data_IF_727859529312
#
_entry.id   IF_727859529312
#
_cell.length_a   1.000
_cell.length_b   1.000
_cell.length_c   1.000
_cell.angle_alpha   90.00
_cell.angle_beta   90.00
_cell.angle_gamma   90.00
#
_symmetry.space_group_name_H-M   'P 1'
#
loop_
_entity.id
_entity.type
_entity.pdbx_description
1 polymer ?
#
# COMPACT_ATOMS: atom_id res chain seq x y z
N UNK A 1 -16.04 -43.17 16.93
CA UNK A 1 -16.31 -42.33 17.44
C UNK A 1 -15.81 -41.71 19.17
N UNK A 2 -14.84 -41.68 19.44
CA UNK A 2 -14.61 -41.63 21.16
C UNK A 2 -13.49 -41.00 21.41
N UNK A 3 -13.39 -39.82 20.51
CA UNK A 3 -12.72 -38.00 21.13
C UNK A 3 -13.66 -37.28 21.55
N UNK A 4 -14.55 -37.05 20.90
CA UNK A 4 -15.46 -35.95 21.52
C UNK A 4 -15.93 -36.23 23.14
N UNK A 5 -16.39 -37.72 23.29
CA UNK A 5 -16.80 -38.12 24.68
C UNK A 5 -15.83 -38.03 25.98
N UNK A 6 -14.64 -37.20 25.45
CA UNK A 6 -13.78 -36.62 27.07
C UNK A 6 -14.16 -35.17 27.40
N UNK A 7 -15.27 -34.56 26.72
CA UNK A 7 -15.65 -33.46 26.34
C UNK A 7 -16.61 -32.83 26.82
N UNK A 8 -17.56 -31.96 28.24
CA UNK A 8 -18.67 -31.47 28.29
C UNK A 8 -18.98 -30.51 26.94
N UNK A 9 -20.12 -30.69 26.53
CA UNK A 9 -20.82 -30.01 25.65
C UNK A 9 -21.95 -29.89 25.39
N UNK A 10 -22.62 -28.68 24.63
CA UNK A 10 -24.06 -28.11 24.67
C UNK A 10 -24.10 -28.09 23.58
N UNK A 11 -24.95 -28.73 22.52
CA UNK A 11 -25.40 -28.26 21.20
C UNK A 11 -26.40 -27.67 21.29
N UNK A 12 -26.17 -26.63 20.59
CA UNK A 12 -27.01 -25.44 20.24
C UNK A 12 -27.28 -25.17 18.66
N UNK A 13 -28.43 -25.60 18.41
CA UNK A 13 -29.17 -25.23 16.86
C UNK A 13 -29.12 -24.28 16.82
N UNK A 14 -28.33 -23.00 15.52
CA UNK A 14 -28.76 -21.87 14.45
C UNK A 14 -29.02 -21.83 13.44
N UNK A 15 -30.13 -21.11 12.97
CA UNK A 15 -30.44 -20.90 11.47
C UNK A 15 -29.14 -20.50 10.69
N UNK A 16 -29.12 -19.63 10.10
CA UNK A 16 -28.12 -19.34 8.89
C UNK A 16 -27.97 -17.85 9.05
N UNK A 17 -29.13 -17.18 8.61
CA UNK A 17 -29.71 -15.69 9.13
C UNK A 17 -29.40 -14.84 10.48
N UNK A 18 -28.55 -16.09 11.33
CA UNK A 18 -28.68 -15.09 12.63
C UNK A 18 -27.26 -15.26 12.32
N UNK A 19 -26.26 -15.53 11.62
CA UNK A 19 -24.70 -15.77 11.78
C UNK A 19 -23.95 -14.52 11.04
N UNK A 20 -23.64 -13.38 11.75
CA UNK A 20 -23.86 -12.34 10.84
C UNK A 20 -21.88 -11.44 11.54
N UNK A 21 -21.38 -12.44 12.21
CA UNK A 21 -20.50 -11.53 13.19
C UNK A 21 -19.10 -12.28 12.82
N UNK A 22 -18.60 -12.70 11.33
CA UNK A 22 -17.02 -12.88 11.39
C UNK A 22 -16.10 -11.82 11.30
N UNK A 23 -16.40 -10.80 10.70
CA UNK A 23 -15.44 -9.70 9.93
C UNK A 23 -14.56 -8.90 10.39
N UNK A 24 -14.72 -8.58 11.54
CA UNK A 24 -13.72 -7.75 12.54
C UNK A 24 -12.73 -7.54 13.14
N UNK A 25 -11.49 -7.43 12.06
CA UNK A 25 -10.44 -7.32 12.13
C UNK A 25 -9.73 -7.06 11.15
N UNK A 26 -9.76 -5.86 10.51
CA UNK A 26 -9.22 -5.22 9.24
C UNK A 26 -9.59 -3.61 9.36
N UNK A 27 -8.58 -2.48 8.77
CA UNK A 27 -7.23 -2.47 9.56
C UNK A 27 -7.14 -0.75 10.10
N UNK A 28 -6.43 -0.68 10.94
CA UNK A 28 -6.16 0.62 11.54
C UNK A 28 -5.18 1.69 10.39
N UNK A 29 -6.02 2.71 9.93
CA UNK A 29 -5.74 3.97 9.16
C UNK A 29 -4.47 4.69 10.07
N UNK A 30 -3.93 5.02 11.41
CA UNK A 30 -3.38 5.74 12.22
C UNK A 30 -1.75 5.20 12.38
N UNK A 31 -1.00 4.46 11.26
CA UNK A 31 0.08 4.39 11.31
C UNK A 31 0.71 5.57 10.36
N UNK A 32 1.30 6.76 11.44
CA UNK A 32 1.85 8.12 11.55
C UNK A 32 2.93 7.82 10.51
N UNK A 33 3.09 8.48 9.24
CA UNK A 33 4.34 8.56 8.50
C UNK A 33 5.23 10.32 8.94
N UNK A 34 5.41 10.30 10.29
CA UNK A 34 6.18 10.80 11.05
C UNK A 34 7.58 10.93 11.01
N UNK A 35 7.98 10.16 10.23
CA UNK A 35 10.08 9.51 10.79
C UNK A 35 10.45 10.69 9.15
N UNK A 36 9.42 10.78 8.19
CA UNK A 36 10.08 11.19 6.70
C UNK A 36 10.88 12.26 6.71
N UNK A 37 10.57 13.24 8.23
CA UNK A 37 10.66 14.86 8.09
C UNK A 37 12.20 15.47 8.53
N UNK A 38 13.06 14.16 8.65
CA UNK A 38 14.46 14.47 8.96
C UNK A 38 15.34 14.13 8.09
N UNK A 39 15.26 13.95 6.89
CA UNK A 39 15.75 13.83 5.30
C UNK A 39 15.81 14.73 4.72
N UNK A 40 15.20 15.91 5.22
CA UNK A 40 14.76 16.98 4.44
C UNK A 40 16.02 17.89 4.32
N UNK A 41 16.72 18.58 4.23
CA UNK A 41 17.94 19.02 4.59
C UNK A 41 18.86 19.36 3.79
N UNK A 42 19.69 17.64 4.04
CA UNK A 42 20.34 17.48 3.50
C UNK A 42 20.57 17.02 1.88
N UNK A 43 18.98 16.53 1.42
CA UNK A 43 18.52 15.91 0.54
C UNK A 43 18.20 17.35 -0.63
N UNK A 44 17.67 18.15 0.13
CA UNK A 44 17.34 19.52 -0.35
C UNK A 44 18.18 20.70 -0.97
N UNK A 45 19.28 20.34 0.06
CA UNK A 45 20.40 21.45 -0.72
C UNK A 45 21.31 20.48 -1.71
N UNK A 46 21.57 19.10 -2.19
CA UNK A 46 22.06 18.06 -3.22
C UNK A 46 21.43 18.65 -4.38
N UNK A 47 19.58 18.70 -4.27
CA UNK A 47 18.50 19.05 -5.24
C UNK A 47 19.37 20.22 -5.36
N UNK A 48 19.17 21.40 -4.96
CA UNK A 48 19.72 22.37 -5.15
C UNK A 48 20.70 22.25 -6.21
N UNK A 49 21.59 22.38 -5.52
CA UNK A 49 23.27 22.23 -6.22
C UNK A 49 23.58 21.14 -7.15
N UNK A 50 22.11 20.20 -8.11
CA UNK A 50 22.15 19.72 -9.06
C UNK A 50 21.19 20.68 -10.09
N UNK A 51 21.03 21.77 -9.56
CA UNK A 51 19.42 21.95 -10.60
C UNK A 51 20.74 22.49 -12.21
N UNK A 52 22.07 23.62 -11.80
CA UNK A 52 22.71 23.97 -13.05
C UNK A 52 23.23 22.72 -13.68
N UNK A 53 23.44 21.38 -13.71
CA UNK A 53 23.68 20.25 -14.27
C UNK A 53 22.49 19.77 -15.43
N UNK A 54 21.53 20.58 -14.91
CA UNK A 54 20.30 19.27 -15.62
C UNK A 54 19.82 20.79 -16.46
N UNK A 55 20.09 19.91 -18.37
CA UNK A 55 19.25 21.05 -19.08
C UNK A 55 18.13 21.58 -19.23
N UNK A 56 17.35 20.63 -18.59
CA UNK A 56 15.36 21.17 -18.46
C UNK A 56 15.18 22.05 -17.53
N UNK A 57 16.14 22.10 -16.21
CA UNK A 57 15.73 22.59 -14.94
C UNK A 57 16.82 24.42 -15.41
N UNK A 58 17.75 23.88 -15.94
CA UNK A 58 18.44 25.41 -16.31
C UNK A 58 18.27 26.35 -17.79
N UNK A 59 17.66 25.48 -18.41
CA UNK A 59 16.75 26.74 -19.61
C UNK A 59 15.39 27.34 -19.44
N UNK A 60 14.73 26.71 -18.10
CA UNK A 60 13.62 26.93 -17.15
C UNK A 60 14.06 28.03 -16.03
N UNK A 61 15.26 28.39 -15.86
CA UNK A 61 15.66 28.42 -14.88
C UNK A 61 16.32 30.08 -15.73
N UNK A 62 16.58 30.15 -16.63
CA UNK A 62 17.48 31.05 -17.44
C UNK A 62 15.50 32.28 -17.88
N UNK A 63 14.99 31.17 -18.53
CA UNK A 63 13.64 31.76 -18.63
C UNK A 63 13.04 32.65 -17.65
N UNK A 64 12.91 32.31 -16.34
CA UNK A 64 11.79 32.97 -15.17
C UNK A 64 13.03 33.63 -14.46
N UNK A 65 14.31 33.57 -13.99
CA UNK A 65 15.18 34.81 -13.71
C UNK A 65 15.21 36.01 -14.92
N UNK A 66 14.89 35.70 -16.04
CA UNK A 66 14.81 36.49 -17.30
C UNK A 66 14.15 38.02 -16.72
N UNK A 67 14.46 39.28 -16.34
CA UNK A 67 13.59 40.40 -16.20
C UNK A 67 12.97 40.56 -16.91
N UNK A 68 12.86 40.62 -18.52
CA UNK A 68 12.23 40.30 -19.24
C UNK A 68 10.80 39.42 -19.82
N UNK A 69 9.18 39.39 -19.24
CA UNK A 69 8.58 38.84 -19.24
C UNK A 69 8.44 37.68 -20.54
N UNK A 70 8.50 36.49 -20.66
CA UNK A 70 8.39 35.81 -22.10
C UNK A 70 7.49 36.51 -22.79
N UNK A 71 7.45 36.80 -24.29
CA UNK A 71 6.38 37.02 -24.70
C UNK A 71 5.21 35.89 -24.78
N UNK A 72 3.70 36.38 -25.01
CA UNK A 72 2.60 35.26 -24.38
C UNK A 72 2.86 34.08 -25.39
N UNK A 73 3.50 34.32 -26.58
CA UNK A 73 3.27 32.98 -27.72
C UNK A 73 4.76 31.62 -27.61
N UNK A 74 5.73 32.73 -26.58
CA UNK A 74 6.62 31.63 -26.24
C UNK A 74 6.82 31.12 -24.58
N UNK A 75 6.06 31.71 -23.92
CA UNK A 75 5.71 31.29 -22.64
C UNK A 75 5.27 29.47 -22.66
N UNK A 76 5.75 28.93 -22.74
CA UNK A 76 5.39 27.47 -22.90
C UNK A 76 4.21 27.52 -21.50
N UNK A 77 2.91 27.18 -21.48
CA UNK A 77 2.05 26.85 -20.56
C UNK A 77 2.72 25.89 -19.86
N UNK A 78 3.52 25.05 -19.51
CA UNK A 78 3.68 24.34 -18.19
C UNK A 78 4.96 25.42 -17.53
N UNK A 79 5.07 26.29 -17.94
CA UNK A 79 5.98 27.29 -16.82
C UNK A 79 4.70 27.73 -15.64
N UNK A 80 3.63 28.33 -15.71
CA UNK A 80 2.88 28.19 -14.85
C UNK A 80 2.80 27.43 -13.74
N UNK A 81 2.86 26.24 -14.15
CA UNK A 81 2.53 25.06 -13.13
C UNK A 81 4.55 24.50 -12.40
N UNK A 82 5.40 25.82 -12.62
CA UNK A 82 6.80 25.79 -11.57
C UNK A 82 6.44 27.52 -10.82
N UNK A 83 6.59 27.00 -9.85
CA UNK A 83 7.02 28.13 -9.08
C UNK A 83 8.60 28.11 -8.34
N UNK A 84 9.40 28.94 -7.45
CA UNK A 84 10.65 29.21 -7.05
C UNK A 84 10.47 29.22 -5.50
N UNK A 85 10.51 28.15 -4.95
CA UNK A 85 10.49 28.71 -2.86
C UNK A 85 11.72 28.01 -2.41
N UNK A 86 12.07 28.94 -1.22
CA UNK A 86 13.22 28.11 -0.36
C UNK A 86 14.51 27.36 -1.37
N UNK A 87 14.43 28.29 -2.57
CA UNK A 87 15.65 27.94 -3.60
C UNK A 87 15.46 26.12 -3.94
N UNK A 88 14.01 25.74 -4.01
CA UNK A 88 13.85 24.65 -4.53
C UNK A 88 12.91 24.73 -5.51
N UNK A 89 12.84 24.38 -6.60
CA UNK A 89 11.62 24.44 -8.09
C UNK A 89 10.73 23.47 -7.44
N UNK A 90 8.90 24.12 -7.26
CA UNK A 90 7.69 23.79 -6.77
C UNK A 90 6.88 23.21 -8.09
N UNK A 91 7.18 22.18 -8.24
CA UNK A 91 5.76 21.63 -9.77
C UNK A 91 4.64 21.50 -9.09
N UNK A 92 3.59 22.56 -9.64
CA UNK A 92 2.31 21.70 -9.22
C UNK A 92 1.69 21.82 -10.94
N UNK A 93 0.45 19.90 -10.64
CA UNK A 93 -0.06 19.50 -11.55
C UNK A 93 -1.35 20.37 -12.03
N UNK A 94 -1.83 20.55 -11.14
CA UNK A 94 -3.34 21.28 -11.44
C UNK A 94 -3.24 22.56 -10.18
N UNK A 95 -4.47 23.23 -10.18
CA UNK A 95 -4.14 24.15 -9.03
C UNK A 95 -4.76 24.02 -7.88
N UNK A 96 -5.64 22.69 -7.55
CA UNK A 96 -5.98 21.81 -6.40
C UNK A 96 -4.88 20.69 -6.09
N UNK A 97 -3.54 20.55 -6.61
CA UNK A 97 -2.55 19.76 -5.99
C UNK A 97 -1.69 20.25 -5.56
N UNK A 98 -1.21 19.54 -4.74
CA UNK A 98 -0.23 20.32 -3.52
C UNK A 98 1.25 20.46 -4.48
N UNK A 99 1.91 21.66 -3.89
CA UNK A 99 2.80 21.86 -4.52
C UNK A 99 4.19 20.74 -4.03
N UNK A 100 5.30 20.07 -5.32
CA UNK A 100 5.80 19.15 -5.08
C UNK A 100 7.46 19.54 -5.82
N UNK A 101 8.17 19.13 -4.58
CA UNK A 101 9.41 19.67 -5.06
C UNK A 101 10.48 18.74 -6.42
N UNK A 102 10.69 19.72 -7.55
CA UNK A 102 10.83 19.22 -8.81
C UNK A 102 12.69 18.64 -8.68
N UNK A 103 12.21 17.09 -8.67
CA UNK A 103 14.14 16.78 -8.46
C UNK A 103 14.66 16.72 -10.22
N UNK A 104 15.91 17.37 -10.06
CA UNK A 104 16.25 17.55 -11.13
C UNK A 104 16.76 16.04 -11.92
N UNK A 105 17.27 15.68 -12.83
CA UNK A 105 17.63 14.47 -13.73
C UNK A 105 18.85 13.85 -13.21
N UNK A 106 18.95 13.53 -12.08
CA UNK A 106 20.53 12.96 -11.55
C UNK A 106 19.52 12.03 -11.13
N UNK A 107 20.39 10.53 -11.66
CA UNK A 107 20.13 9.54 -10.95
C UNK A 107 20.68 9.01 -9.99
N UNK A 108 21.38 9.86 -9.44
CA UNK A 108 22.04 9.68 -7.52
C UNK A 108 21.13 10.19 -6.88
N UNK A 109 20.69 10.90 -7.30
CA UNK A 109 19.20 12.09 -6.29
C UNK A 109 18.14 10.88 -6.59
N UNK A 110 18.12 10.40 -7.14
CA UNK A 110 16.40 9.75 -7.39
C UNK A 110 17.08 8.61 -6.53
N UNK A 111 18.32 7.91 -6.42
CA UNK A 111 18.27 6.59 -5.82
C UNK A 111 18.42 6.40 -4.52
N UNK A 112 18.81 7.84 -3.99
CA UNK A 112 19.28 8.06 -2.61
C UNK A 112 17.97 8.55 -1.95
N UNK A 113 16.66 9.21 -2.83
CA UNK A 113 15.47 9.55 -2.77
C UNK A 113 14.72 8.12 -2.19
N UNK A 114 14.72 7.05 -3.27
CA UNK A 114 14.05 6.05 -3.49
C UNK A 114 14.75 5.41 -2.29
N UNK A 115 16.10 5.22 -1.89
CA UNK A 115 16.90 4.17 -0.90
C UNK A 115 16.33 4.84 0.53
N UNK A 116 16.35 6.42 0.77
CA UNK A 116 15.49 6.56 2.20
C UNK A 116 13.84 6.13 2.47
N UNK A 117 13.51 6.40 1.47
CA UNK A 117 12.05 5.99 1.61
C UNK A 117 11.57 4.29 1.77
N UNK A 118 12.45 3.69 1.04
CA UNK A 118 11.97 2.29 1.51
C UNK A 118 12.79 1.79 2.24
N UNK A 119 13.90 1.45 2.35
CA UNK A 119 15.01 0.62 3.05
C UNK A 119 15.18 1.20 4.73
N UNK A 120 14.62 2.47 4.57
CA UNK A 120 14.66 2.60 6.33
C UNK A 120 13.67 1.95 7.06
N UNK A 121 14.36 1.55 8.49
CA UNK A 121 13.33 1.12 9.08
C UNK A 121 11.66 1.21 9.41
N UNK A 122 11.77 2.83 9.31
CA UNK A 122 10.30 3.61 9.00
C UNK A 122 9.65 3.09 7.88
N UNK A 123 10.52 2.99 6.66
CA UNK A 123 9.57 2.62 5.31
C UNK A 123 9.90 1.22 5.16
N UNK A 124 9.60 0.54 6.11
CA UNK A 124 9.04 -0.62 6.13
C UNK A 124 8.87 -2.22 4.62
N UNK A 125 10.17 -1.40 3.95
CA UNK A 125 10.12 -2.06 2.21
C UNK A 125 8.25 -1.66 1.98
N UNK A 126 7.96 -0.78 1.81
CA UNK A 126 6.79 -0.37 1.30
C UNK A 126 6.53 -0.96 -0.38
N UNK A 127 5.48 -1.50 -0.57
CA UNK A 127 5.32 -1.93 -1.57
C UNK A 127 4.86 -0.54 -2.89
N UNK A 128 5.03 -0.82 -4.21
CA UNK A 128 5.03 0.05 -5.39
C UNK A 128 4.18 0.92 -4.72
N UNK A 129 3.33 0.80 -4.81
CA UNK A 129 1.63 2.16 -4.74
C UNK A 129 2.44 3.13 -3.53
N UNK A 130 1.91 2.41 -2.30
CA UNK A 130 2.32 2.77 -1.07
C UNK A 130 3.65 4.07 -1.17
N UNK A 131 4.83 3.39 -1.86
CA UNK A 131 5.65 4.19 -1.72
C UNK A 131 6.14 5.57 -2.93
N UNK A 132 5.18 5.12 -3.62
CA UNK A 132 4.52 5.93 -4.65
C UNK A 132 4.21 7.23 -4.14
N UNK A 133 3.12 6.65 -3.22
CA UNK A 133 2.01 8.08 -2.85
C UNK A 133 2.84 8.68 -1.79
N UNK A 134 3.74 8.25 -1.27
CA UNK A 134 4.77 8.81 0.26
C UNK A 134 5.45 10.13 -0.84
N UNK A 135 6.36 9.36 -1.58
CA UNK A 135 7.22 10.15 -1.77
C UNK A 135 6.49 11.21 -3.27
N UNK A 136 5.44 10.86 -3.38
CA UNK A 136 4.60 11.84 -4.56
C UNK A 136 3.63 13.47 -3.78
N UNK A 137 3.96 12.96 -2.10
CA UNK A 137 3.65 14.35 -1.26
C UNK A 137 4.32 15.35 -1.39
N UNK A 138 5.56 15.31 -1.89
CA UNK A 138 6.71 15.82 -1.16
C UNK A 138 7.32 15.81 -2.97
N UNK A 139 7.88 15.40 -3.43
CA UNK A 139 8.86 15.00 -4.56
C UNK A 139 8.03 14.74 -5.97
N UNK A 140 8.73 15.03 -7.52
CA UNK A 140 7.95 14.70 -8.28
C UNK A 140 9.60 14.91 -9.63
N UNK A 141 9.65 14.07 -10.52
CA UNK A 141 10.23 13.70 -11.39
C UNK A 141 9.80 13.45 -12.80
N UNK A 142 9.90 12.87 -14.20
CA UNK A 142 9.84 12.41 -15.04
C UNK A 142 10.35 10.99 -14.66
N UNK A 143 8.76 9.98 -15.24
CA UNK A 143 8.53 8.50 -14.97
C UNK A 143 9.07 8.41 -13.50
N UNK A 144 8.95 9.07 -12.27
CA UNK A 144 8.88 8.30 -11.46
C UNK A 144 7.99 7.52 -11.09
N UNK A 145 6.71 7.11 -11.31
CA UNK A 145 6.38 5.60 -11.38
C UNK A 145 7.25 4.48 -11.46
N UNK A 146 7.85 4.88 -12.42
CA UNK A 146 8.55 3.66 -13.14
C UNK A 146 9.64 3.23 -12.32
N UNK A 147 10.78 4.47 -12.30
CA UNK A 147 11.63 4.59 -10.97
C UNK A 147 11.35 3.19 -9.94
N UNK A 148 9.96 4.15 -9.21
CA UNK A 148 9.78 3.12 -7.69
C UNK A 148 9.43 1.85 -8.45
N UNK A 149 8.49 1.67 -9.36
CA UNK A 149 8.61 0.16 -9.37
C UNK A 149 9.56 -0.84 -10.02
N UNK A 150 10.64 -0.29 -10.46
CA UNK A 150 11.91 -1.11 -10.70
C UNK A 150 12.35 -1.03 -9.31
N UNK A 151 12.55 0.05 -8.96
CA UNK A 151 13.54 0.00 -7.42
C UNK A 151 12.82 -1.32 -6.32
N UNK A 152 11.71 -1.00 -6.27
CA UNK A 152 11.26 -1.76 -5.73
C UNK A 152 10.86 -3.54 -6.50
N UNK A 153 10.85 -3.47 -7.45
CA UNK A 153 10.99 -4.66 -8.47
C UNK A 153 12.52 -5.88 -7.87
N UNK A 154 13.31 -4.59 -7.94
CA UNK A 154 14.88 -5.30 -7.66
C UNK A 154 15.37 -5.77 -6.24
N UNK A 155 14.33 -5.06 -5.05
CA UNK A 155 14.49 -5.26 -3.92
C UNK A 155 14.74 -6.65 -3.46
N UNK A 156 15.68 -7.15 -3.03
CA UNK A 156 16.26 -8.60 -2.55
C UNK A 156 15.13 -8.66 -1.58
N UNK A 157 14.97 -8.07 -0.65
CA UNK A 157 14.26 -7.82 0.41
C UNK A 157 12.89 -8.18 0.70
N UNK A 158 12.50 -7.68 -0.56
CA UNK A 158 10.73 -7.66 -0.78
C UNK A 158 10.65 -8.64 -1.77
N UNK A 159 11.51 -9.12 -2.31
CA UNK A 159 11.94 -10.59 -3.75
C UNK A 159 11.87 -11.50 -2.24
N UNK A 160 12.14 -11.90 -1.26
CA UNK A 160 12.07 -12.95 -0.39
C UNK A 160 11.12 -12.95 0.25
N UNK A 161 10.54 -11.78 0.75
CA UNK A 161 9.47 -11.81 1.71
C UNK A 161 8.12 -11.35 1.14
N UNK A 162 7.66 -11.47 -0.19
CA UNK A 162 6.59 -11.63 -1.04
C UNK A 162 6.50 -12.80 -1.10
N UNK A 163 5.74 -12.90 -0.20
CA UNK A 163 4.61 -14.63 -1.08
C UNK A 163 4.11 -14.23 -2.33
N UNK A 164 5.18 -14.47 -3.23
CA UNK A 164 4.31 -15.12 -4.71
C UNK A 164 2.75 -15.93 -4.20
N UNK A 165 1.82 -15.51 -4.60
CA UNK A 165 0.71 -16.28 -4.80
C UNK A 165 1.14 -17.19 -6.30
N UNK A 166 1.76 -18.41 -5.36
CA UNK A 166 1.86 -19.48 -6.68
C UNK A 166 0.61 -19.51 -7.03
N UNK A 167 0.60 -19.84 -8.47
CA UNK A 167 -1.01 -20.11 -8.93
C UNK A 167 -1.38 -21.45 -8.56
N UNK A 168 -2.14 -20.84 -7.06
CA UNK A 168 -2.60 -22.41 -6.57
C UNK A 168 -3.32 -23.09 -7.10
N UNK A 169 -2.75 -24.54 -7.41
CA UNK A 169 -3.50 -25.22 -8.43
C UNK A 169 -5.13 -25.41 -7.41
N UNK A 170 -6.05 -25.16 -8.92
CA UNK A 170 -7.29 -24.88 -8.62
C UNK A 170 -7.98 -25.33 -7.69
N UNK A 171 -8.37 -24.54 -6.17
CA UNK A 171 -9.21 -25.21 -5.28
C UNK A 171 -9.97 -26.54 -5.71
N UNK A 172 -9.93 -28.03 -5.62
CA UNK A 172 -10.77 -28.62 -6.13
C UNK A 172 -11.57 -28.32 -4.88
N UNK A 173 -13.14 -28.28 -6.18
CA UNK A 173 -13.94 -28.36 -4.72
C UNK A 173 -14.28 -29.19 -4.60
N UNK A 174 -14.86 -29.53 -2.95
CA UNK A 174 -15.41 -30.76 -2.61
C UNK A 174 -16.48 -31.35 -3.41
N UNK A 175 -16.68 -32.80 -3.43
CA UNK A 175 -18.40 -33.01 -4.08
C UNK A 175 -19.30 -32.50 -3.47
N UNK A 176 -20.36 -31.98 -4.13
CA UNK A 176 -21.66 -31.48 -4.14
C UNK A 176 -22.66 -32.45 -3.19
N UNK A 177 -22.72 -32.56 -2.03
CA UNK A 177 -23.45 -33.33 -1.43
C UNK A 177 -24.98 -33.66 -1.79
N UNK A 178 -25.43 -34.66 -1.99
CA UNK A 178 -26.65 -35.32 -2.81
C UNK A 178 -28.03 -35.10 -1.67
N UNK A 179 -27.48 -35.34 -0.17
CA UNK A 179 -28.44 -35.97 0.47
C UNK A 179 -27.91 -34.80 1.84
N UNK A 180 -29.39 -35.00 2.89
CA UNK A 180 -29.01 -34.04 4.22
C UNK A 180 -28.06 -34.59 5.16
N UNK A 181 -27.18 -34.06 5.64
CA UNK A 181 -26.26 -34.68 6.50
C UNK A 181 -25.09 -35.46 5.98
N UNK A 182 -24.63 -35.50 4.58
CA UNK A 182 -23.99 -36.14 4.03
C UNK A 182 -22.37 -35.47 4.15
N UNK A 183 -22.27 -34.45 4.59
CA UNK A 183 -21.18 -33.63 4.38
C UNK A 183 -21.67 -32.33 5.47
N UNK A 184 -20.52 -32.64 6.23
CA UNK A 184 -20.24 -31.37 7.52
C UNK A 184 -19.19 -31.08 7.70
N UNK A 185 -19.07 -29.62 7.69
CA UNK A 185 -17.87 -28.95 8.14
C UNK A 185 -17.51 -28.80 9.20
N UNK A 186 -16.55 -28.82 10.09
CA UNK A 186 -16.05 -28.15 10.91
C UNK A 186 -15.25 -27.57 11.56
N UNK A 187 -15.63 -26.54 12.44
CA UNK A 187 -14.13 -25.88 12.67
C UNK A 187 -14.01 -25.49 14.63
N UNK A 188 -13.09 -25.10 14.75
CA UNK A 188 -12.45 -25.20 16.20
C UNK A 188 -12.01 -23.81 16.52
N UNK A 189 -12.83 -22.88 17.02
CA UNK A 189 -12.38 -21.67 17.67
C UNK A 189 -11.78 -21.94 19.35
N UNK A 190 -10.40 -22.19 19.40
CA UNK A 190 -10.09 -22.35 21.11
C UNK A 190 -8.77 -21.15 21.47
N UNK A 191 -8.87 -21.03 22.93
CA UNK A 191 -8.09 -20.10 23.65
C UNK A 191 -9.05 -18.54 23.98
N UNK A 192 -10.20 -19.18 23.95
CA UNK A 192 -11.62 -18.22 24.75
C UNK A 192 -11.22 -17.89 26.19
N UNK A 193 -11.49 -17.01 26.44
CA UNK A 193 -11.64 -16.94 28.08
C UNK A 193 -12.83 -18.20 28.64
N UNK A 194 -12.34 -18.54 29.79
CA UNK A 194 -12.92 -19.57 30.51
C UNK A 194 -14.51 -18.37 30.97
N UNK A 195 -15.91 -19.35 30.25
CA UNK A 195 -16.54 -19.21 30.38
C UNK A 195 -17.16 -19.69 32.38
N UNK A 196 -18.38 -19.15 32.96
CA UNK A 196 -18.67 -19.76 33.61
C UNK A 196 -19.37 -21.04 34.37
N UNK A 197 -18.89 -22.03 33.35
CA UNK A 197 -19.02 -23.32 32.97
C UNK A 197 -17.43 -23.83 33.20
N UNK A 198 -15.95 -23.27 32.70
CA UNK A 198 -14.97 -23.68 32.47
C UNK A 198 -14.58 -23.45 31.20
N UNK A 199 -15.12 -23.47 30.16
CA UNK A 199 -15.36 -23.81 28.90
C UNK A 199 -14.53 -22.55 27.88
N UNK A 200 -13.05 -23.31 27.28
CA UNK A 200 -12.07 -22.12 26.50
C UNK A 200 -12.48 -22.37 25.33
N UNK A 201 -13.62 -22.89 24.22
CA UNK A 201 -12.91 -23.17 23.33
C UNK A 201 -14.98 -23.15 22.51
N UNK A 202 -14.43 -23.31 21.46
CA UNK A 202 -16.61 -23.58 20.54
C UNK A 202 -16.35 -24.46 18.96
N UNK A 203 -16.74 -25.27 18.92
CA UNK A 203 -16.83 -26.52 18.06
C UNK A 203 -18.02 -25.63 17.16
N UNK A 204 -17.61 -25.45 15.87
CA UNK A 204 -19.03 -25.14 14.81
C UNK A 204 -19.13 -25.93 13.58
N UNK A 205 -20.19 -26.92 13.88
CA UNK A 205 -20.37 -28.13 12.98
C UNK A 205 -21.58 -27.24 11.98
N UNK A 206 -21.56 -26.83 10.72
CA UNK A 206 -22.08 -26.70 9.53
C UNK A 206 -22.41 -27.64 8.47
N UNK A 207 -23.65 -28.26 8.31
CA UNK A 207 -23.96 -29.32 7.26
C UNK A 207 -24.31 -28.13 6.26
N UNK A 208 -22.98 -28.78 4.75
CA UNK A 208 -23.12 -27.91 3.86
C UNK A 208 -24.12 -28.95 2.89
N UNK A 209 -25.22 -27.43 2.38
CA UNK A 209 -26.26 -28.07 1.95
C UNK A 209 -25.83 -27.43 0.33
N UNK A 210 -26.44 -27.80 -1.07
CA UNK A 210 -26.92 -27.37 -1.92
C UNK A 210 -28.01 -26.24 -1.70
N UNK A 211 -28.01 -25.50 -1.92
CA UNK A 211 -29.22 -24.20 -2.48
C UNK A 211 -29.14 -24.84 -3.77
N UNK A 212 -30.53 -25.52 -4.14
CA UNK A 212 -30.89 -26.02 -5.40
C UNK A 212 -31.92 -24.37 -5.47
N UNK A 213 -31.62 -23.29 -6.02
CA UNK A 213 -32.56 -21.92 -6.46
C UNK A 213 -33.45 -22.61 -7.42
N UNK A 214 -34.32 -23.21 -7.00
CA UNK A 214 -35.59 -23.40 -7.43
C UNK A 214 -36.24 -21.88 -8.06
N UNK A 215 -35.67 -21.53 -9.21
CA UNK A 215 -36.56 -19.95 -9.69
C UNK A 215 -37.96 -20.55 -9.97
#
# INVERSE_FOLDING_TARGET
MSYLSKYTFSVQYKLDKDNILADALYRRPDLELTTIGLLSSGVHNRIHAAYPFDAHCSSRLAALTDPVPPKPHRASSALHRFALANRLWMFQPTADSPPRIAVPGDAQLYLTLLRSYHDSPSGGHFGRDKMYLILACSYCWPCMYKSVMSYVAHCDVCQRTKIMASSWAPLQPLSIPNELWSSVSMNFMIGLPRDARGNTGIMVCVEIRHCKGTR
#
